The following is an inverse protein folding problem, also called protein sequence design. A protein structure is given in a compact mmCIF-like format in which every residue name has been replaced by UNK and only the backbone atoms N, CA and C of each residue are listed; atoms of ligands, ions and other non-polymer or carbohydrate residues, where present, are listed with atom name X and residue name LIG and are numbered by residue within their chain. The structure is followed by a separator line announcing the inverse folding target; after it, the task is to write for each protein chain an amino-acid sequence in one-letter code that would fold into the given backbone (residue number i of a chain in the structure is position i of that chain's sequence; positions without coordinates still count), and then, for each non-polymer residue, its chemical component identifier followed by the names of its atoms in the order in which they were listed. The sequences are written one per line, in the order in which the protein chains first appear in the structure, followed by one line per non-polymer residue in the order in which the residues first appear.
data_IF_795411975495
#
_entry.id   IF_795411975495
#
_cell.length_a   1.000
_cell.length_b   1.000
_cell.length_c   1.000
_cell.angle_alpha   90.00
_cell.angle_beta   90.00
_cell.angle_gamma   90.00
#
_symmetry.space_group_name_H-M   'P 1'
#
loop_
_entity.id
_entity.type
_entity.pdbx_description
1 polymer ?
#
# COMPACT_ATOMS: atom_id res chain seq x y z
N UNK A 1 6.20 15.83 -14.72
CA UNK A 1 5.93 14.60 -15.28
C UNK A 1 5.64 14.92 -16.66
N UNK A 2 6.17 14.27 -17.38
CA UNK A 2 6.39 13.83 -18.92
C UNK A 2 5.14 13.75 -19.41
N UNK A 3 5.03 14.36 -20.47
CA UNK A 3 3.58 14.35 -21.40
C UNK A 3 2.78 12.76 -21.55
N UNK A 4 4.44 12.14 -21.95
CA UNK A 4 3.82 10.85 -22.44
C UNK A 4 3.95 9.81 -20.78
N UNK A 5 3.76 10.35 -19.43
CA UNK A 5 3.53 9.77 -18.31
C UNK A 5 2.30 10.09 -17.73
N UNK A 6 1.20 11.05 -18.70
CA UNK A 6 0.20 11.12 -18.14
C UNK A 6 -0.69 10.29 -18.09
N UNK A 7 -1.29 10.17 -17.09
CA UNK A 7 -2.52 8.97 -16.65
C UNK A 7 -3.74 9.97 -15.57
N UNK A 8 -3.40 11.11 -15.42
CA UNK A 8 -4.36 11.72 -14.17
C UNK A 8 -5.82 11.95 -15.00
N UNK A 9 -6.50 12.38 -16.06
CA UNK A 9 -7.11 12.74 -16.98
C UNK A 9 -7.90 11.14 -17.47
N UNK A 10 -7.15 9.83 -17.08
CA UNK A 10 -7.83 8.75 -17.48
C UNK A 10 -8.34 7.75 -16.71
N UNK A 11 -7.77 8.47 -15.02
CA UNK A 11 -8.33 7.68 -13.72
C UNK A 11 -9.40 8.20 -13.14
N UNK A 12 -10.16 7.55 -12.37
CA UNK A 12 -10.85 8.45 -11.63
C UNK A 12 -11.24 7.60 -10.15
N UNK A 13 -11.49 7.67 -9.21
CA UNK A 13 -11.65 7.65 -7.72
C UNK A 13 -12.52 6.58 -8.02
N UNK A 14 -13.86 6.21 -8.64
CA UNK A 14 -14.60 5.21 -8.71
C UNK A 14 -14.23 4.02 -9.51
N UNK A 15 -13.31 4.10 -10.20
CA UNK A 15 -12.67 2.78 -10.91
C UNK A 15 -12.55 1.84 -10.25
N UNK A 16 -13.00 0.88 -10.22
CA UNK A 16 -12.22 -0.55 -9.56
C UNK A 16 -10.97 -0.75 -10.37
N UNK A 17 -9.53 -1.05 -9.49
CA UNK A 17 -8.25 -1.08 -9.33
C UNK A 17 -8.03 -2.23 -10.31
N UNK A 18 -8.59 -2.91 -10.77
CA UNK A 18 -8.09 -3.93 -12.14
C UNK A 18 -8.49 -2.65 -13.76
N UNK A 19 -9.49 -2.29 -13.46
CA UNK A 19 -9.70 -0.80 -14.62
C UNK A 19 -8.78 0.29 -14.30
N UNK A 20 -7.77 0.36 -13.73
CA UNK A 20 -6.86 0.91 -13.26
C UNK A 20 -5.71 0.59 -13.67
N UNK A 21 -5.60 -0.82 -13.34
CA UNK A 21 -4.31 -1.26 -14.28
C UNK A 21 -4.33 -1.87 -15.52
N UNK A 22 -5.47 -1.66 -16.13
CA UNK A 22 -5.61 -1.83 -17.49
C UNK A 22 -5.91 -0.79 -18.27
N UNK A 23 -5.97 0.32 -17.51
CA UNK A 23 -5.91 1.69 -18.38
C UNK A 23 -4.50 2.09 -17.98
N UNK A 24 -3.86 1.97 -17.30
CA UNK A 24 -2.34 2.05 -17.36
C UNK A 24 -1.30 0.93 -18.36
N UNK A 25 -1.76 -0.55 -18.38
CA UNK A 25 -0.46 -0.67 -19.31
C UNK A 25 -1.38 -0.60 -20.75
N UNK A 26 -2.47 -0.16 -21.36
CA UNK A 26 -2.99 0.65 -22.00
C UNK A 26 -2.20 2.21 -22.51
N UNK A 27 -1.93 2.33 -21.11
CA UNK A 27 -1.26 4.05 -21.66
C UNK A 27 0.31 3.70 -22.12
N UNK A 28 0.92 2.56 -22.09
CA UNK A 28 2.32 1.90 -22.11
C UNK A 28 2.71 1.72 -20.70
N UNK A 29 2.48 1.82 -19.56
CA UNK A 29 2.88 1.88 -18.17
C UNK A 29 3.32 -0.50 -18.17
N UNK A 30 4.38 -0.70 -17.95
CA UNK A 30 4.79 -2.23 -17.96
C UNK A 30 5.29 -2.41 -16.75
N UNK A 31 4.83 -3.79 -16.37
CA UNK A 31 5.44 -4.40 -14.84
C UNK A 31 6.65 -4.17 -14.61
N UNK A 32 6.75 -4.26 -13.22
CA UNK A 32 8.13 -3.75 -12.94
C UNK A 32 8.07 -4.35 -11.55
N UNK A 33 7.12 -4.45 -10.46
CA UNK A 33 7.21 -5.46 -9.48
C UNK A 33 6.11 -6.01 -9.48
N UNK A 34 6.00 -7.11 -8.08
CA UNK A 34 4.62 -7.97 -7.60
C UNK A 34 4.97 -8.03 -6.29
N UNK A 35 4.29 -7.42 -5.57
CA UNK A 35 4.30 -7.81 -4.04
C UNK A 35 3.16 -8.56 -3.62
N UNK A 36 3.11 -9.18 -2.14
CA UNK A 36 1.81 -9.62 -1.48
C UNK A 36 0.65 -9.07 -1.16
N UNK A 37 0.27 -7.57 -2.09
CA UNK A 37 -0.95 -6.78 -1.37
C UNK A 37 -0.67 -6.20 -2.68
N UNK A 38 0.13 -5.92 -3.79
CA UNK A 38 0.09 -4.72 -4.84
C UNK A 38 1.06 -5.32 -6.14
N UNK A 39 0.75 -4.53 -7.00
CA UNK A 39 0.79 -4.71 -8.22
C UNK A 39 1.61 -3.22 -8.80
N UNK A 40 3.04 -3.46 -9.08
CA UNK A 40 4.00 -2.23 -9.78
C UNK A 40 3.91 -2.27 -10.92
N UNK A 41 3.48 -1.34 -11.65
CA UNK A 41 3.87 -0.82 -12.84
C UNK A 41 5.18 0.75 -13.22
N UNK A 42 5.73 0.67 -14.05
CA UNK A 42 6.87 1.45 -14.33
C UNK A 42 6.39 2.58 -15.94
N UNK A 43 6.43 3.48 -15.64
CA UNK A 43 5.90 4.44 -16.88
C UNK A 43 6.31 4.25 -18.08
N UNK A 44 6.12 4.83 -18.87
CA UNK A 44 6.73 5.10 -20.44
C UNK A 44 8.25 5.48 -20.66
N UNK A 45 8.16 6.81 -19.33
CA UNK A 45 9.28 7.14 -19.39
C UNK A 45 10.32 6.26 -18.78
N UNK A 46 9.79 5.91 -17.90
CA UNK A 46 10.46 5.05 -16.74
C UNK A 46 11.18 5.91 -15.53
N UNK A 47 10.70 7.18 -15.16
CA UNK A 47 10.82 7.75 -14.52
C UNK A 47 9.85 7.44 -12.90
N UNK A 48 9.12 7.24 -13.52
CA UNK A 48 7.35 7.12 -12.55
C UNK A 48 7.12 5.98 -12.38
N UNK A 49 6.75 5.13 -11.09
CA UNK A 49 5.92 4.30 -10.65
C UNK A 49 4.41 4.25 -10.01
N UNK A 50 3.68 3.38 -10.66
CA UNK A 50 2.83 3.14 -9.72
C UNK A 50 2.36 1.70 -9.06
N UNK A 51 1.90 1.79 -7.66
CA UNK A 51 1.38 0.72 -7.33
C UNK A 51 0.49 0.57 -6.95
N UNK A 52 -0.43 -0.29 -7.13
CA UNK A 52 -1.95 -0.84 -7.12
C UNK A 52 -2.43 -1.81 -6.03
N UNK A 53 -3.03 -1.91 -5.00
CA UNK A 53 -3.65 -2.60 -4.31
C UNK A 53 -4.81 -2.80 -4.65
N UNK A 54 -5.61 -3.88 -4.82
CA UNK A 54 -7.02 -4.24 -4.44
C UNK A 54 -7.60 -3.75 -2.66
N UNK A 55 -6.56 -3.71 -1.74
CA UNK A 55 -6.92 -3.46 -0.62
C UNK A 55 -5.89 -2.80 0.54
N UNK A 56 -6.16 -1.59 0.57
CA UNK A 56 -4.92 -1.62 1.35
C UNK A 56 -5.10 -0.61 2.92
N UNK A 57 -5.49 -0.73 3.10
CA UNK A 57 -5.75 0.21 4.85
C UNK A 57 -4.45 0.56 5.18
N UNK A 58 -3.20 0.99 4.75
CA UNK A 58 -2.30 1.12 5.29
C UNK A 58 -1.90 2.20 4.17
N UNK A 59 -1.94 2.14 3.09
CA UNK A 59 -1.45 3.30 1.57
C UNK A 59 -2.24 4.63 2.11
N UNK A 60 -2.80 5.06 2.73
CA UNK A 60 -3.23 6.35 3.18
C UNK A 60 -2.24 7.05 4.25
N UNK A 61 -1.63 5.87 4.96
CA UNK A 61 -0.48 6.99 5.69
C UNK A 61 0.83 6.76 5.20
N UNK A 62 0.68 5.50 4.35
CA UNK A 62 2.19 5.56 3.74
C UNK A 62 2.35 7.07 2.65
N UNK A 63 1.13 7.48 1.70
CA UNK A 63 0.88 8.63 1.22
C UNK A 63 1.17 9.92 2.43
N UNK A 64 0.87 9.52 3.61
CA UNK A 64 1.09 10.73 4.30
C UNK A 64 2.25 11.38 4.71
N UNK A 65 2.73 9.84 5.20
CA UNK A 65 4.06 9.74 5.55
C UNK A 65 5.18 10.78 4.63
N UNK A 66 4.71 10.66 3.08
CA UNK A 66 5.28 11.01 1.97
C UNK A 66 5.42 12.33 1.70
N UNK A 67 3.99 12.95 1.71
CA UNK A 67 3.50 14.27 2.03
C UNK A 67 4.42 15.15 3.00
N UNK A 68 4.59 14.67 4.09
CA UNK A 68 4.73 15.49 5.68
C UNK A 68 6.20 15.11 5.77
N UNK A 69 7.33 14.30 5.44
CA UNK A 69 8.36 13.85 5.57
C UNK A 69 9.17 14.67 3.80
N UNK A 70 8.20 14.64 2.75
CA UNK A 70 9.05 15.17 1.51
C UNK A 70 9.88 16.07 1.76
N UNK A 71 10.05 17.22 2.43
CA UNK A 71 11.16 17.85 2.87
C UNK A 71 12.52 17.29 2.98
N UNK A 72 12.30 16.35 3.71
CA UNK A 72 13.57 15.29 4.63
C UNK A 72 14.74 15.19 3.27
N UNK A 73 13.65 14.67 1.88
CA UNK A 73 14.38 14.05 0.46
C UNK A 73 14.36 12.17 0.87
N UNK A 74 14.08 11.96 2.43
CA UNK A 74 14.34 10.50 2.61
C UNK A 74 13.27 9.40 2.50
N UNK A 75 12.05 10.22 2.11
CA UNK A 75 10.78 9.42 1.36
C UNK A 75 10.49 9.88 -0.09
N UNK A 76 9.94 8.84 -0.88
CA UNK A 76 9.97 8.44 -2.10
C UNK A 76 8.75 10.22 -2.23
N UNK A 77 8.91 10.71 -3.92
CA UNK A 77 8.30 12.47 -4.10
C UNK A 77 7.12 11.43 -4.80
N UNK A 78 6.22 11.28 -3.76
CA UNK A 78 4.69 11.40 -4.15
C UNK A 78 4.24 12.09 -4.91
N UNK A 79 3.89 11.33 -6.38
CA UNK A 79 2.88 12.28 -7.34
C UNK A 79 1.68 12.64 -6.98
N UNK A 80 0.99 11.40 -7.00
CA UNK A 80 -0.25 11.27 -6.57
C UNK A 80 -0.51 9.79 -5.75
N UNK A 81 -2.27 10.07 -5.04
CA UNK A 81 -2.08 9.15 -4.30
C UNK A 81 -3.62 9.36 -4.43
N UNK A 82 -4.57 7.55 -4.30
CA UNK A 82 -6.08 7.66 -4.31
C UNK A 82 -6.62 6.69 -3.56
N UNK A 83 -7.44 6.19 -2.70
CA UNK A 83 -8.54 5.20 -2.49
C UNK A 83 -9.22 5.10 -3.68
N UNK A 84 -9.08 4.17 -4.06
CA UNK A 84 -10.32 3.85 -5.18
C UNK A 84 -11.74 2.85 -4.13
N UNK A 85 -12.10 2.94 -5.38
CA UNK A 85 -13.58 2.37 -4.90
C UNK A 85 -13.57 1.00 -4.72
N UNK A 86 -14.10 0.26 -3.48
CA UNK A 86 -13.67 -0.85 -2.84
C UNK A 86 -12.66 -1.21 -2.32
N UNK A 87 -12.12 0.23 -1.79
CA UNK A 87 -11.15 -0.18 -0.52
C UNK A 87 -9.64 -0.21 -1.33
N UNK A 88 -9.37 -0.20 -2.40
CA UNK A 88 -8.19 -0.20 -3.36
C UNK A 88 -7.39 1.03 -3.15
N UNK A 89 -6.34 0.83 -3.09
CA UNK A 89 -4.95 1.90 -3.10
C UNK A 89 -3.98 2.13 -4.40
N UNK A 90 -4.67 3.12 -4.71
CA UNK A 90 -3.26 3.85 -6.24
C UNK A 90 -2.24 4.61 -5.25
N UNK A 91 -0.73 4.37 -5.58
CA UNK A 91 0.24 5.45 -5.43
C UNK A 91 1.02 5.40 -6.65
N UNK A 92 1.35 6.49 -6.98
CA UNK A 92 1.96 6.73 -8.44
C UNK A 92 3.18 8.24 -7.35
N UNK A 93 4.47 7.27 -7.87
CA UNK A 93 5.59 8.14 -6.95
C UNK A 93 7.24 7.75 -7.79
N UNK A 94 7.70 9.05 -7.63
CA UNK A 94 9.26 8.67 -8.54
C UNK A 94 9.78 7.01 -8.27
N UNK A 95 10.07 6.62 -9.69
CA UNK A 95 10.28 5.04 -9.72
C UNK A 95 11.78 4.61 -9.08
N UNK A 96 11.60 4.05 -8.46
CA UNK A 96 12.80 3.86 -7.67
C UNK A 96 13.98 2.15 -7.66
N UNK A 97 15.23 2.29 -7.13
CA UNK A 97 16.04 1.13 -7.47
C UNK A 97 16.48 0.47 -6.14
N UNK A 98 16.70 -0.80 -6.33
CA UNK A 98 16.50 -1.56 -4.85
C UNK A 98 18.10 -0.97 -4.78
N UNK A 99 18.24 -1.39 -3.32
CA UNK A 99 19.99 -1.11 -3.04
C UNK A 99 20.27 -2.26 -2.06
N UNK A 100 21.78 -2.40 -2.32
CA UNK A 100 22.00 -3.99 -1.05
C UNK A 100 21.33 -4.10 -0.07
N UNK A 101 21.08 -4.86 0.27
CA UNK A 101 20.41 -5.51 1.89
C UNK A 101 21.50 -5.07 3.29
N UNK A 102 22.64 -4.92 3.27
CA UNK A 102 23.68 -4.51 4.17
C UNK A 102 23.31 -2.35 3.78
N UNK A 103 22.80 -2.07 3.13
CA UNK A 103 22.76 -0.31 3.02
C UNK A 103 21.22 -0.33 3.62
N UNK A 104 20.34 -1.53 3.25
CA UNK A 104 18.98 -1.21 3.93
C UNK A 104 19.04 -1.49 5.07
N UNK A 105 19.41 -2.27 5.90
CA UNK A 105 19.89 -2.44 7.10
C UNK A 105 20.71 -1.42 8.04
N UNK A 106 21.56 -0.73 7.32
CA UNK A 106 22.21 0.27 7.61
C UNK A 106 21.35 1.65 7.89
N UNK A 107 20.55 2.06 6.70
CA UNK A 107 19.64 3.51 7.21
C UNK A 107 18.40 3.04 8.03
N UNK A 108 17.88 1.55 7.97
CA UNK A 108 17.15 1.38 9.10
C UNK A 108 17.42 1.59 10.29
N UNK A 109 18.76 1.12 11.00
CA UNK A 109 19.19 1.19 12.17
C UNK A 109 19.36 2.86 12.35
N UNK A 110 19.86 3.43 11.67
CA UNK A 110 20.04 4.85 11.71
C UNK A 110 19.13 5.78 12.06
N UNK A 111 17.46 5.10 11.00
CA UNK A 111 16.02 5.67 11.70
C UNK A 111 15.61 5.13 13.17
N UNK A 112 15.84 4.06 13.64
CA UNK A 112 15.56 2.96 14.72
C UNK A 112 16.44 4.00 15.88
N UNK A 113 17.60 4.41 15.83
CA UNK A 113 18.82 5.15 16.53
C UNK A 113 18.38 6.79 16.61
N UNK A 114 17.32 7.12 15.94
CA UNK A 114 17.38 8.77 15.48
C UNK A 114 18.47 9.33 15.46
N UNK A 115 19.65 9.04 14.53
CA UNK A 115 20.43 9.37 13.93
C UNK A 115 20.48 11.00 13.26
N UNK A 116 21.00 11.47 13.47
CA UNK A 116 20.93 13.20 13.65
C UNK A 116 20.41 13.22 12.02
N UNK A 117 20.98 12.92 11.41
CA UNK A 117 20.52 12.64 10.02
C UNK A 117 19.63 12.36 9.24
N UNK A 118 18.72 11.66 10.03
CA UNK A 118 17.41 10.95 9.67
C UNK A 118 16.11 11.29 11.38
N UNK A 119 16.44 11.93 11.71
CA UNK A 119 16.02 12.18 13.37
C UNK A 119 14.53 13.05 12.97
N UNK A 120 14.77 14.17 12.30
CA UNK A 120 13.45 14.46 11.62
C UNK A 120 12.06 13.06 11.02
N UNK A 121 13.03 12.28 9.62
CA UNK A 121 12.01 11.20 9.19
C UNK A 121 11.22 10.32 10.42
N UNK A 122 12.35 10.28 11.48
CA UNK A 122 11.94 9.30 12.59
C UNK A 122 10.77 9.99 13.21
N UNK A 123 10.97 11.11 13.47
CA UNK A 123 9.22 11.86 14.40
C UNK A 123 8.21 11.51 13.28
N UNK A 124 8.55 11.96 12.25
CA UNK A 124 7.08 11.96 11.14
C UNK A 124 6.55 10.47 11.29
N UNK A 125 7.56 9.48 10.54
CA UNK A 125 7.33 7.81 10.73
C UNK A 125 6.39 7.69 12.04
N UNK A 126 7.08 8.18 13.55
CA UNK A 126 6.02 7.79 14.94
C UNK A 126 5.03 8.46 14.69
N UNK A 127 4.42 9.61 14.37
CA UNK A 127 3.45 10.40 14.65
C UNK A 127 2.76 9.55 13.80
N UNK A 128 2.84 9.03 12.47
CA UNK A 128 1.95 8.63 11.47
C UNK A 128 1.73 7.32 11.97
N UNK A 129 2.79 6.47 12.66
CA UNK A 129 2.14 4.79 12.80
C UNK A 129 1.34 4.94 14.61
N UNK A 130 1.85 6.40 14.72
CA UNK A 130 0.75 6.47 16.12
C UNK A 130 -0.67 6.78 15.63
N UNK A 131 -0.81 7.57 14.76
CA UNK A 131 -2.29 7.37 14.32
C UNK A 131 -2.67 6.38 13.51
N UNK A 132 -1.92 5.83 12.70
CA UNK A 132 -2.27 4.26 12.06
C UNK A 132 -2.86 3.30 13.35
N UNK A 133 -1.83 2.77 14.13
CA UNK A 133 -2.14 2.16 15.86
C UNK A 133 -3.35 2.38 16.44
N UNK A 134 -4.49 3.64 16.21
CA UNK A 134 -5.21 4.29 16.85
C UNK A 134 -6.49 4.07 16.16
N UNK A 135 -6.30 3.94 14.64
CA UNK A 135 -7.29 4.66 13.51
C UNK A 135 -7.67 3.29 13.05
N UNK A 136 -6.71 1.91 12.90
CA UNK A 136 -6.94 0.69 12.31
C UNK A 136 -7.15 -0.14 13.38
N UNK A 137 -8.09 -1.24 12.97
CA UNK A 137 -7.91 -2.34 13.85
C UNK A 137 -6.79 -3.12 13.82
N UNK A 138 -6.37 -3.71 12.34
CA UNK A 138 -5.42 -4.47 12.40
C UNK A 138 -3.84 -3.73 12.16
N UNK A 139 -3.64 -2.33 12.36
CA UNK A 139 -2.69 -2.17 12.60
C UNK A 139 -1.44 -3.22 12.85
N UNK A 140 0.07 -3.29 12.08
CA UNK A 140 1.13 -3.85 12.05
C UNK A 140 2.16 -2.72 13.04
N UNK A 141 2.95 -3.46 13.24
CA UNK A 141 4.62 -3.07 13.93
C UNK A 141 4.76 -2.30 12.39
N UNK A 142 5.61 -1.30 12.54
CA UNK A 142 6.51 -1.12 11.38
C UNK A 142 7.41 -2.24 10.98
N UNK A 143 7.72 -1.88 9.45
CA UNK A 143 8.03 -2.86 8.84
C UNK A 143 9.55 -2.74 8.70
N UNK A 144 9.98 -3.92 9.03
CA UNK A 144 11.70 -4.00 9.42
C UNK A 144 12.84 -4.63 8.21
N UNK A 145 11.67 -4.46 7.10
CA UNK A 145 12.06 -5.32 6.01
C UNK A 145 13.29 -4.23 5.23
N UNK A 146 14.40 -4.58 5.50
CA UNK A 146 15.65 -3.92 4.45
C UNK A 146 15.60 -3.36 3.02
N UNK A 147 14.71 -4.60 2.30
CA UNK A 147 14.10 -4.02 1.25
C UNK A 147 13.30 -2.80 0.63
N UNK A 148 12.52 -2.31 1.72
CA UNK A 148 11.77 -1.55 2.19
C UNK A 148 12.49 0.37 1.86
N UNK A 149 13.90 0.08 1.88
CA UNK A 149 14.97 1.31 1.51
C UNK A 149 15.29 0.63 0.34
N UNK A 150 15.31 1.99 -0.57
CA UNK A 150 15.37 1.73 -2.13
C UNK A 150 16.28 3.24 -2.25
N UNK A 151 16.41 3.52 -3.41
CA UNK A 151 17.49 4.67 -4.40
C UNK A 151 16.54 5.70 -5.01
N UNK A 152 15.90 6.88 -4.83
CA UNK A 152 16.02 7.53 -6.29
C UNK A 152 17.06 7.67 -6.80
N UNK A 153 16.23 8.68 -8.26
CA UNK A 153 17.45 9.00 -9.50
C UNK A 153 18.38 9.71 -9.39
N UNK A 154 18.29 10.31 -8.19
CA UNK A 154 19.28 11.34 -7.69
C UNK A 154 20.30 10.66 -6.82
N UNK A 155 20.14 9.47 -6.63
CA UNK A 155 20.82 8.33 -5.70
C UNK A 155 20.98 8.69 -4.35
N UNK A 156 19.91 9.22 -3.66
CA UNK A 156 19.03 9.41 -2.14
C UNK A 156 18.59 8.33 -1.30
N UNK A 157 19.11 7.66 -0.66
CA UNK A 157 18.19 6.64 -0.09
C UNK A 157 16.75 6.99 0.33
N UNK A 158 15.78 6.39 0.09
CA UNK A 158 14.25 6.83 1.00
C UNK A 158 13.94 5.42 1.56
N UNK A 159 13.30 5.59 2.37
CA UNK A 159 11.99 4.39 2.98
C UNK A 159 10.79 4.34 2.24
N UNK A 160 10.36 3.80 2.33
CA UNK A 160 8.94 3.20 1.30
C UNK A 160 8.03 2.04 2.19
N UNK A 161 7.04 2.17 2.44
CA UNK A 161 6.00 0.87 2.41
C UNK A 161 6.38 -0.12 3.99
N UNK A 162 6.66 1.31 4.89
CA UNK A 162 6.71 1.15 6.59
C UNK A 162 5.40 0.57 7.21
N UNK A 163 4.66 0.82 6.48
CA UNK A 163 3.52 0.42 7.36
C UNK A 163 2.67 -0.18 6.82
N UNK A 164 1.86 -1.48 7.18
CA UNK A 164 0.90 -2.50 6.78
C UNK A 164 -0.09 -3.17 7.77
N UNK A 165 -1.27 -3.26 7.30
CA UNK A 165 -2.21 -4.36 8.16
C UNK A 165 -1.84 -5.83 8.42
N UNK A 166 -1.67 -5.98 9.91
CA UNK A 166 -1.86 -7.82 10.12
C UNK A 166 -2.35 -8.87 9.38
N UNK A 167 -1.91 -9.09 7.83
CA UNK A 167 -2.86 -9.77 7.09
C UNK A 167 -3.01 -11.17 7.64
N UNK A 168 -2.10 -11.99 7.76
CA UNK A 168 -2.39 -13.33 9.12
C UNK A 168 -3.57 -12.74 9.83
N UNK A 169 -3.93 -12.06 10.81
CA UNK A 169 -4.66 -11.85 11.85
C UNK A 169 -6.04 -11.07 11.37
N UNK A 170 -5.76 -10.39 10.32
CA UNK A 170 -6.90 -9.82 9.41
C UNK A 170 -7.65 -10.67 8.73
N UNK A 171 -7.18 -11.78 8.16
CA UNK A 171 -7.43 -12.88 7.40
C UNK A 171 -8.31 -14.32 7.58
N UNK A 172 -7.74 -14.12 9.39
CA UNK A 172 -8.06 -15.33 10.17
C UNK A 172 -9.53 -14.63 10.51
N UNK A 173 -9.71 -13.43 11.13
CA UNK A 173 -10.88 -12.81 11.50
C UNK A 173 -11.83 -13.15 10.39
N UNK A 174 -11.58 -12.43 8.85
CA UNK A 174 -13.12 -12.51 7.98
C UNK A 174 -13.25 -14.35 7.83
N UNK A 175 -12.15 -15.25 8.32
CA UNK A 175 -12.81 -16.61 8.43
C UNK A 175 -13.56 -17.18 9.17
N UNK A 176 -13.40 -16.45 10.75
CA UNK A 176 -13.63 -16.54 12.22
C UNK A 176 -14.85 -15.84 12.56
N UNK A 177 -14.73 -14.86 12.10
CA UNK A 177 -15.90 -13.56 13.04
C UNK A 177 -15.57 -12.39 11.86
N UNK A 178 -16.68 -12.70 10.81
CA UNK A 178 -16.72 -12.05 9.97
C UNK A 178 -16.91 -10.08 10.01
N UNK A 179 -18.52 -10.63 11.48
CA UNK A 179 -18.60 -9.88 11.52
C UNK A 179 -17.94 -8.53 12.24
N UNK A 180 -17.32 -9.16 12.78
CA UNK A 180 -16.27 -8.11 13.93
C UNK A 180 -15.45 -7.04 12.42
N UNK A 181 -15.28 -7.77 11.03
CA UNK A 181 -14.88 -7.13 9.84
C UNK A 181 -15.72 -5.93 9.62
N UNK A 182 -17.23 -6.33 9.27
CA UNK A 182 -18.17 -6.12 8.50
C UNK A 182 -18.28 -4.21 9.70
N UNK A 183 -18.17 -4.56 11.80
CA UNK A 183 -18.01 -3.60 12.24
C UNK A 183 -17.50 -2.87 11.95
N UNK A 184 -15.87 -3.21 11.84
CA UNK A 184 -15.02 -2.27 11.94
C UNK A 184 -14.23 -1.71 10.13
N UNK A 185 -14.73 -2.47 9.35
CA UNK A 185 -14.07 -2.09 7.97
C UNK A 185 -15.60 -1.52 7.59
N UNK A 186 -16.07 -0.36 6.36
CA UNK A 186 -17.04 0.23 6.00
C UNK A 186 -17.17 -0.65 4.88
N UNK A 187 -18.39 -1.35 4.40
CA UNK A 187 -18.55 -2.32 3.00
C UNK A 187 -17.65 -1.44 1.58
N UNK A 188 -17.39 0.00 1.25
CA UNK A 188 -17.12 0.31 0.60
C UNK A 188 -15.69 0.44 0.10
N UNK A 189 -15.37 0.29 1.82
CA UNK A 189 -13.42 0.04 1.78
C UNK A 189 -12.83 -1.02 1.91
N UNK A 190 -13.89 -1.79 1.58
CA UNK A 190 -13.39 -3.85 1.65
C UNK A 190 -13.99 -4.57 0.69
N UNK A 191 -14.65 -4.08 -0.15
CA UNK A 191 -15.05 -4.70 -1.28
C UNK A 191 -14.07 -5.81 -1.97
N UNK A 192 -12.81 -5.42 -2.10
CA UNK A 192 -11.61 -5.89 -2.71
C UNK A 192 -11.09 -6.88 -1.64
N UNK A 193 -11.21 -7.01 -0.49
CA UNK A 193 -10.70 -7.44 0.53
C UNK A 193 -9.81 -8.72 -0.05
N UNK A 194 -10.39 -9.79 -0.65
CA UNK A 194 -10.33 -11.24 -0.56
C UNK A 194 -9.58 -11.03 -2.41
N UNK A 195 -9.50 -10.17 -3.01
CA UNK A 195 -8.74 -10.30 -4.65
C UNK A 195 -7.40 -10.39 -5.04
N UNK A 196 -6.99 -9.70 -4.12
CA UNK A 196 -5.18 -10.32 -4.06
C UNK A 196 -4.97 -11.14 -2.92
N UNK A 197 -4.85 -12.53 -3.73
CA UNK A 197 -4.01 -13.17 -2.21
C UNK A 197 -2.21 -12.61 -2.21
N UNK A 198 -1.97 -13.45 -1.00
CA UNK A 198 -0.55 -13.02 -0.13
C UNK A 198 0.37 -13.79 -1.38
N UNK A 199 0.78 -13.08 -2.56
CA UNK A 199 1.12 -13.72 -3.47
C UNK A 199 2.89 -13.97 -3.29
N UNK A 200 3.32 -13.88 -2.34
CA UNK A 200 4.39 -14.52 -1.70
C UNK A 200 4.79 -15.35 -0.96
N UNK A 201 2.99 -15.53 -0.25
CA UNK A 201 2.41 -16.68 0.34
C UNK A 201 1.69 -17.98 0.05
N UNK A 202 1.81 -17.91 -1.68
CA UNK A 202 0.83 -18.98 -2.12
C UNK A 202 -0.64 -18.55 -2.21
N UNK A 203 -1.06 -18.65 -3.38
CA UNK A 203 -2.61 -17.88 -3.68
C UNK A 203 -3.55 -18.41 -2.76
N UNK A 204 -4.93 -17.90 -2.25
CA UNK A 204 -5.89 -18.51 -1.57
C UNK A 204 -5.91 -20.20 -2.35
N UNK A 205 -6.31 -20.95 -1.43
CA UNK A 205 -6.74 -22.22 -1.26
C UNK A 205 -8.15 -22.41 -2.50
N UNK A 206 -8.28 -23.01 -3.25
CA UNK A 206 -9.45 -23.23 -4.05
C UNK A 206 -10.56 -22.81 -3.00
N UNK A 207 -11.58 -22.29 -3.48
CA UNK A 207 -12.91 -21.36 -3.24
C UNK A 207 -12.34 -20.91 -1.71
N UNK A 208 -11.70 -20.83 -0.94
CA UNK A 208 -11.12 -20.16 -0.14
C UNK A 208 -11.33 -18.34 0.00
N UNK A 209 -11.67 -17.85 -1.15
CA UNK A 209 -11.47 -15.97 -1.51
C UNK A 209 -13.02 -16.33 -1.34
N UNK A 210 -13.81 -16.71 -1.89
CA UNK A 210 -15.47 -17.26 -2.28
C UNK A 210 -16.00 -17.42 -1.01
N UNK A 211 -15.33 -17.98 -0.03
CA UNK A 211 -16.03 -18.55 1.39
C UNK A 211 -16.02 -17.60 2.21
N UNK A 212 -14.63 -16.56 2.15
CA UNK A 212 -15.09 -15.54 2.87
C UNK A 212 -15.42 -13.97 2.30
N UNK A 213 -15.93 -14.37 0.96
CA UNK A 213 -16.97 -13.29 0.22
C UNK A 213 -18.47 -13.65 0.70
N UNK A 214 -18.50 -14.83 0.87
CA UNK A 214 -20.23 -15.14 1.68
C UNK A 214 -19.75 -14.75 3.27
N UNK A 215 -18.80 -15.24 3.42
CA UNK A 215 -19.07 -15.07 5.24
C UNK A 215 -19.23 -13.28 5.61
N UNK A 216 -18.75 -12.49 4.81
CA UNK A 216 -18.91 -11.14 4.60
C UNK A 216 -20.11 -10.58 4.18
N UNK A 217 -20.56 -11.01 3.27
CA UNK A 217 -21.66 -10.85 2.79
C UNK A 217 -23.25 -10.90 3.97
N UNK A 218 -22.98 -12.28 4.58
CA UNK A 218 -23.82 -12.66 5.49
C UNK A 218 -24.22 -11.84 6.52
N UNK A 219 -22.50 -11.43 7.17
CA UNK A 219 -22.39 -10.35 8.33
C UNK A 219 -23.25 -9.16 8.06
N UNK A 220 -22.61 -8.34 6.32
CA UNK A 220 -23.57 -7.38 5.96
C UNK A 220 -24.91 -7.71 6.36
N UNK A 221 -25.63 -8.46 5.83
CA UNK A 221 -27.27 -8.60 5.60
C UNK A 221 -27.32 -8.70 7.05
N UNK A 222 -26.62 -9.34 8.25
CA UNK A 222 -27.53 -9.40 9.59
C UNK A 222 -27.09 -7.69 10.02
N UNK A 223 -26.04 -7.12 9.42
CA UNK A 223 -25.92 -5.52 10.09
C UNK A 223 -26.92 -4.73 9.78
N UNK A 224 -27.44 -4.85 8.29
CA UNK A 224 -28.61 -4.15 7.59
C UNK A 224 -29.98 -4.48 8.18
N UNK A 225 -29.90 -5.75 8.71
CA UNK A 225 -31.02 -5.96 9.33
C UNK A 225 -31.72 -5.79 10.75
N UNK A 226 -30.73 -5.47 11.26
CA UNK A 226 -30.51 -4.70 12.81
C UNK A 226 -30.29 -3.28 13.17
#
# INVERSE_FOLDING_TARGET
MEPEDAFDEHLTAEMPWTAVLATLERLGWTPCGTGDWASALRSPSGTVAARISPFDPAGPYSATLYREAAHTRQVPALIDHRVLAGGADLTVMEFLSPVSEEEGIAFQRSIRRRDPSVAELADHIAVVHARGAREQPWWGPLDDNPANVMRGSDGRLVVADLFYADGPALYAAVKSDPDRIVHDYPEHLRRHMTELPLASSGGWSEGEAARMRAGLAAADARRAAG
#
